data_IF_916591673189
#
_entry.id   IF_916591673189
#
_cell.length_a   1.000
_cell.length_b   1.000
_cell.length_c   1.000
_cell.angle_alpha   90.00
_cell.angle_beta   90.00
_cell.angle_gamma   90.00
#
_symmetry.space_group_name_H-M   'P 1'
#
loop_
_entity.id
_entity.type
_entity.pdbx_description
1 polymer ?
#
# COMPACT_ATOMS: atom_id res chain seq x y z
N UNK A 1 18.90 2.25 22.38
CA UNK A 1 17.66 2.52 21.54
C UNK A 1 17.32 3.82 21.24
N UNK A 2 17.52 4.29 20.17
CA UNK A 2 17.11 5.70 19.52
C UNK A 2 15.64 5.57 18.50
N UNK A 3 14.77 5.46 19.33
CA UNK A 3 13.23 5.63 19.18
C UNK A 3 13.11 6.59 17.83
N UNK A 4 11.83 6.21 17.04
CA UNK A 4 11.45 6.73 15.88
C UNK A 4 10.84 8.16 16.07
N UNK A 5 10.65 8.76 17.44
CA UNK A 5 10.76 9.81 17.95
C UNK A 5 11.70 10.91 17.51
N UNK A 6 13.18 10.53 17.62
CA UNK A 6 14.51 11.08 17.44
C UNK A 6 15.00 11.34 16.14
N UNK A 7 14.37 10.80 15.17
CA UNK A 7 14.26 10.69 13.64
C UNK A 7 13.51 12.07 13.19
N UNK A 8 12.33 11.92 13.88
CA UNK A 8 11.21 13.21 13.49
C UNK A 8 11.55 14.52 14.17
N UNK A 9 11.91 14.36 15.35
CA UNK A 9 12.63 15.43 15.95
C UNK A 9 13.81 16.17 15.78
N UNK A 10 15.02 15.17 14.77
CA UNK A 10 15.96 16.20 14.14
C UNK A 10 15.82 16.34 13.19
N UNK A 11 14.77 16.27 12.18
CA UNK A 11 14.64 17.30 11.15
C UNK A 11 13.65 18.23 11.30
N UNK A 12 13.16 18.79 12.54
CA UNK A 12 12.54 19.70 13.00
C UNK A 12 13.15 20.81 13.28
N UNK A 13 14.45 20.84 13.61
CA UNK A 13 15.28 21.94 14.02
C UNK A 13 16.05 22.78 13.21
N UNK A 14 14.76 23.67 11.88
CA UNK A 14 15.43 24.17 11.03
C UNK A 14 14.74 25.67 11.72
N UNK A 15 15.57 26.40 11.84
CA UNK A 15 15.02 27.90 12.56
C UNK A 15 14.49 28.65 11.61
N UNK A 16 13.12 29.27 13.00
CA UNK A 16 12.31 30.64 12.27
C UNK A 16 12.83 31.33 12.19
N UNK A 17 13.38 31.66 10.58
CA UNK A 17 13.33 32.66 10.17
C UNK A 17 12.42 33.00 9.20
N UNK A 18 11.56 33.90 9.02
CA UNK A 18 10.61 34.04 7.60
C UNK A 18 11.25 33.86 6.10
N UNK A 19 10.77 32.37 6.35
CA UNK A 19 11.10 31.77 4.96
C UNK A 19 10.11 31.59 3.94
N UNK A 20 10.05 32.49 2.72
CA UNK A 20 9.16 31.53 1.91
C UNK A 20 9.00 30.07 1.91
N UNK A 21 7.61 30.18 2.10
CA UNK A 21 7.20 28.47 1.78
C UNK A 21 7.60 27.74 0.36
N UNK A 22 8.54 27.55 0.74
CA UNK A 22 9.27 26.57 -0.81
C UNK A 22 8.13 25.55 -0.76
N UNK A 23 6.95 26.32 -1.60
CA UNK A 23 6.47 24.65 -1.81
C UNK A 23 7.41 23.85 -2.91
N UNK A 24 7.65 22.36 -2.08
CA UNK A 24 8.26 21.94 -3.15
C UNK A 24 7.38 21.23 -4.07
N UNK A 25 7.51 21.61 -5.01
CA UNK A 25 6.59 20.59 -6.42
C UNK A 25 5.99 19.23 -5.44
N UNK A 26 5.15 18.70 -5.79
CA UNK A 26 5.11 16.92 -5.22
C UNK A 26 5.68 16.21 -6.22
N UNK A 27 6.22 15.10 -6.20
CA UNK A 27 6.87 14.04 -7.35
C UNK A 27 5.80 13.20 -7.37
N UNK A 28 6.00 13.55 -9.06
CA UNK A 28 4.70 12.36 -9.67
C UNK A 28 5.62 11.08 -10.07
N UNK A 29 6.93 11.62 -10.01
CA UNK A 29 8.30 10.44 -10.74
C UNK A 29 9.30 10.62 -10.37
N UNK A 30 10.13 9.60 -10.45
CA UNK A 30 11.68 10.03 -10.19
C UNK A 30 12.53 9.01 -11.27
N UNK A 31 12.83 10.09 -12.29
CA UNK A 31 13.68 9.85 -13.84
C UNK A 31 12.54 8.54 -14.24
N UNK A 32 11.18 8.70 -14.11
CA UNK A 32 10.28 8.18 -14.97
C UNK A 32 9.87 6.53 -14.30
N UNK A 33 9.75 6.72 -12.86
CA UNK A 33 9.40 5.71 -11.76
C UNK A 33 8.20 6.10 -11.29
N UNK A 34 7.00 5.84 -11.59
CA UNK A 34 5.79 6.41 -10.65
C UNK A 34 6.28 6.18 -9.17
N UNK A 35 5.94 7.13 -8.36
CA UNK A 35 6.22 6.51 -6.66
C UNK A 35 5.31 7.49 -5.92
N UNK A 36 4.74 6.87 -4.60
CA UNK A 36 4.14 6.86 -3.93
C UNK A 36 4.45 6.68 -2.61
N UNK A 37 3.43 6.84 -1.93
CA UNK A 37 3.65 6.37 0.10
C UNK A 37 2.41 6.10 0.43
N UNK A 38 2.52 4.81 1.12
CA UNK A 38 1.74 3.94 1.69
C UNK A 38 1.45 4.39 2.97
N UNK A 39 0.12 5.48 3.22
CA UNK A 39 -0.23 5.99 4.81
C UNK A 39 0.00 5.25 5.68
N UNK A 40 0.37 3.84 5.64
CA UNK A 40 0.49 2.97 7.20
C UNK A 40 2.09 3.44 7.93
N UNK A 41 2.89 4.35 6.70
CA UNK A 41 4.31 4.60 6.82
C UNK A 41 4.12 5.45 8.32
N UNK A 42 3.20 6.60 8.12
CA UNK A 42 2.86 8.18 8.80
C UNK A 42 2.56 7.73 10.75
N UNK A 43 2.07 6.67 10.81
CA UNK A 43 1.63 5.83 12.14
C UNK A 43 0.02 5.57 12.11
N UNK A 44 -0.07 4.13 12.11
CA UNK A 44 -1.10 3.71 12.15
C UNK A 44 -2.11 4.03 13.11
N UNK A 45 -2.19 5.50 14.15
CA UNK A 45 -3.36 5.83 14.83
C UNK A 45 -3.39 7.55 14.58
N UNK A 46 -3.16 7.41 13.39
CA UNK A 46 -3.84 9.12 13.03
C UNK A 46 -5.42 8.78 12.53
N UNK A 47 -5.87 9.46 13.02
CA UNK A 47 -7.72 9.41 12.84
C UNK A 47 -7.59 11.19 12.58
N UNK A 48 -6.71 11.70 12.18
CA UNK A 48 -7.37 13.33 11.78
C UNK A 48 -6.70 13.71 10.39
N UNK A 49 -7.80 13.50 9.07
CA UNK A 49 -7.80 13.73 8.22
C UNK A 49 -6.80 14.58 7.19
N UNK A 50 -6.54 16.03 8.16
CA UNK A 50 -5.80 16.67 7.71
C UNK A 50 -4.30 16.62 8.22
N UNK A 51 -4.04 15.81 9.62
CA UNK A 51 -2.61 15.06 9.74
C UNK A 51 -2.46 14.21 8.67
N UNK A 52 -3.06 13.31 8.20
CA UNK A 52 -2.81 12.45 7.13
C UNK A 52 -2.52 13.34 5.56
N UNK A 53 -3.31 14.25 5.37
CA UNK A 53 -3.04 15.45 4.67
C UNK A 53 -1.78 15.46 4.47
N UNK A 54 -1.51 16.18 5.62
CA UNK A 54 -0.04 17.50 6.01
C UNK A 54 1.12 16.09 5.53
N UNK A 55 1.15 15.20 6.59
CA UNK A 55 2.01 13.94 5.93
C UNK A 55 2.14 13.62 4.54
N UNK A 56 1.16 13.37 4.38
CA UNK A 56 1.24 12.88 2.50
C UNK A 56 2.41 14.36 1.77
N UNK A 57 1.45 15.64 2.61
CA UNK A 57 2.25 16.79 1.42
C UNK A 57 3.84 16.77 1.52
N UNK A 58 3.67 16.50 3.15
CA UNK A 58 5.57 16.57 3.68
C UNK A 58 6.33 15.53 3.57
N UNK A 59 5.70 14.18 2.82
CA UNK A 59 6.55 13.36 1.97
C UNK A 59 6.83 13.59 0.64
N UNK A 60 6.80 14.30 0.19
CA UNK A 60 6.38 15.27 -1.48
C UNK A 60 6.08 14.13 -2.61
N UNK A 61 5.13 13.17 -1.74
CA UNK A 61 4.66 12.10 -3.41
C UNK A 61 3.12 12.78 -3.41
N UNK A 62 2.67 13.12 -4.44
CA UNK A 62 1.22 13.42 -5.05
C UNK A 62 0.46 11.90 -5.30
N UNK A 63 0.93 10.89 -5.18
CA UNK A 63 0.05 9.70 -5.65
C UNK A 63 0.34 8.62 -4.03
N UNK A 64 -0.81 8.10 -3.44
CA UNK A 64 -0.96 7.29 -2.17
C UNK A 64 -1.42 6.19 -2.54
N UNK A 65 -1.29 4.81 -1.70
CA UNK A 65 -2.00 3.95 -1.06
C UNK A 65 -2.58 4.35 0.31
N UNK A 66 -4.02 4.49 0.73
CA UNK A 66 -4.75 5.01 1.58
C UNK A 66 -5.39 3.90 2.42
N UNK A 67 -4.19 3.87 3.54
CA UNK A 67 -5.05 2.76 4.69
C UNK A 67 -6.73 3.18 5.20
N UNK A 68 -7.77 2.05 5.42
CA UNK A 68 -8.67 1.59 5.51
C UNK A 68 -9.13 2.57 7.08
N UNK A 69 -7.97 2.16 7.79
CA UNK A 69 -8.16 2.42 9.24
C UNK A 69 -8.17 4.21 9.49
N UNK A 70 -7.38 4.79 8.85
CA UNK A 70 -7.17 6.46 8.70
C UNK A 70 -8.58 6.80 8.02
N UNK A 71 -9.43 6.44 7.20
CA UNK A 71 -10.37 6.78 6.09
C UNK A 71 -11.55 6.90 7.25
N UNK A 72 -11.82 5.26 7.38
CA UNK A 72 -13.16 4.86 8.08
C UNK A 72 -12.82 5.43 9.56
N UNK A 73 -12.16 5.77 10.20
CA UNK A 73 -12.18 6.16 11.44
C UNK A 73 -12.41 7.75 11.81
N UNK A 74 -11.86 8.38 10.23
CA UNK A 74 -11.82 10.12 10.20
C UNK A 74 -13.70 10.09 9.68
N UNK A 75 -14.15 9.62 9.08
CA UNK A 75 -15.24 9.93 9.12
C UNK A 75 -16.81 8.56 9.71
N UNK A 76 -16.03 8.40 10.90
CA UNK A 76 -16.93 8.22 11.74
C UNK A 76 -17.55 6.74 12.45
N UNK A 77 -16.13 5.81 11.95
CA UNK A 77 -16.25 4.25 12.11
C UNK A 77 -15.83 4.42 13.76
N UNK A 78 -17.16 3.80 14.38
CA UNK A 78 -16.64 3.40 15.77
C UNK A 78 -15.63 2.11 16.36
N UNK A 79 -15.09 2.94 17.51
CA UNK A 79 -14.19 2.58 18.36
C UNK A 79 -14.27 0.87 18.47
N UNK A 80 -15.08 0.67 18.66
CA UNK A 80 -15.60 -1.13 19.09
C UNK A 80 -15.82 -1.55 17.75
N UNK A 81 -15.15 -2.78 17.73
CA UNK A 81 -14.77 -3.71 16.48
C UNK A 81 -16.57 -4.32 16.35
N UNK A 82 -17.22 -4.84 17.41
CA UNK A 82 -18.06 -5.14 16.98
C UNK A 82 -19.21 -4.43 16.21
N UNK A 83 -19.31 -2.94 16.26
CA UNK A 83 -19.58 -1.95 15.39
C UNK A 83 -19.72 -1.88 14.06
N UNK A 84 -18.20 -2.45 13.53
CA UNK A 84 -16.85 -2.48 12.65
C UNK A 84 -18.13 -2.80 11.37
N UNK A 85 -19.14 -3.63 10.94
CA UNK A 85 -19.78 -4.29 10.37
C UNK A 85 -21.16 -3.78 9.65
N UNK A 86 -21.43 -3.71 11.12
CA UNK A 86 -23.20 -2.52 10.79
C UNK A 86 -22.38 -1.12 10.29
N UNK A 87 -21.47 -0.44 11.07
CA UNK A 87 -21.19 0.82 10.37
C UNK A 87 -20.54 0.97 8.61
N UNK A 88 -20.02 -0.28 8.39
CA UNK A 88 -19.81 -0.60 6.93
C UNK A 88 -20.98 -0.46 6.29
N UNK A 89 -21.97 -1.33 6.19
CA UNK A 89 -23.13 -1.80 5.48
C UNK A 89 -23.89 -0.32 5.83
N UNK A 90 -23.82 0.51 6.55
CA UNK A 90 -24.91 1.57 6.72
C UNK A 90 -24.03 3.26 6.03
N UNK A 91 -22.54 3.22 6.20
CA UNK A 91 -21.87 4.56 5.53
C UNK A 91 -22.51 4.60 4.39
N UNK A 92 -22.50 6.62 4.32
CA UNK A 92 -22.39 6.80 3.37
C UNK A 92 -21.68 6.89 2.24
N UNK A 93 -21.64 6.49 1.00
CA UNK A 93 -20.46 6.90 0.36
C UNK A 93 -19.81 8.08 -0.20
N UNK A 94 -20.94 9.17 -0.08
CA UNK A 94 -20.80 10.75 -0.24
C UNK A 94 -19.49 11.20 1.41
N UNK A 95 -19.73 10.42 1.86
CA UNK A 95 -18.30 10.73 3.24
C UNK A 95 -16.94 10.64 2.05
N UNK A 96 -16.69 8.89 1.50
CA UNK A 96 -15.44 8.40 0.84
C UNK A 96 -15.18 9.69 -0.19
N UNK A 97 -16.13 9.80 -1.09
CA UNK A 97 -16.43 11.15 -2.38
C UNK A 97 -15.99 12.62 -2.19
N UNK A 98 -16.30 12.90 -0.34
CA UNK A 98 -15.53 14.05 0.26
C UNK A 98 -14.23 14.14 0.65
N UNK A 99 -13.95 12.65 1.04
CA UNK A 99 -12.64 12.33 1.34
C UNK A 99 -11.33 12.71 0.22
N UNK A 100 -11.53 11.80 -0.81
CA UNK A 100 -10.89 12.07 -2.37
C UNK A 100 -11.50 13.36 -2.86
N UNK A 101 -12.03 14.18 -2.73
CA UNK A 101 -12.04 15.96 -2.83
C UNK A 101 -10.88 16.37 -1.92
N UNK A 102 -10.78 16.25 -0.60
CA UNK A 102 -10.08 16.48 0.38
C UNK A 102 -8.57 16.40 -0.40
N UNK A 103 -8.39 15.40 -0.73
CA UNK A 103 -6.49 14.91 -1.17
C UNK A 103 -6.91 15.39 -2.59
N UNK A 104 -7.25 15.80 -3.35
CA UNK A 104 -7.74 15.66 -4.67
C UNK A 104 -7.42 17.59 -4.90
N UNK A 105 -7.92 18.68 -3.35
CA UNK A 105 -7.54 20.02 -3.41
C UNK A 105 -6.44 20.72 -2.65
N UNK A 106 -5.66 19.09 -2.38
CA UNK A 106 -4.39 19.45 -1.87
C UNK A 106 -3.29 18.78 -3.70
N UNK A 107 -3.65 18.29 -4.89
CA UNK A 107 -2.74 18.03 -5.46
C UNK A 107 -2.62 16.29 -5.16
N UNK A 108 -2.83 15.73 -4.72
CA UNK A 108 -2.78 14.05 -3.95
C UNK A 108 -3.73 13.14 -4.40
N UNK A 109 -3.58 11.89 -5.38
CA UNK A 109 -4.36 11.31 -6.04
C UNK A 109 -4.22 9.60 -4.71
N UNK A 110 -5.45 9.22 -4.90
CA UNK A 110 -5.54 8.01 -4.34
C UNK A 110 -5.13 7.11 -4.98
N UNK A 111 -4.44 6.32 -5.63
CA UNK A 111 -4.28 5.37 -6.86
C UNK A 111 -4.32 3.75 -5.83
N UNK A 112 -4.68 3.71 -5.05
CA UNK A 112 -4.94 2.25 -3.93
C UNK A 112 -5.79 2.58 -2.82
N UNK A 113 -6.11 1.72 -2.74
CA UNK A 113 -7.35 1.99 -1.39
C UNK A 113 -6.94 0.38 -0.25
N UNK A 114 -6.24 0.47 0.87
CA UNK A 114 -6.62 -1.04 1.41
C UNK A 114 -7.36 -1.13 2.57
N UNK A 115 -8.98 -1.33 2.60
CA UNK A 115 -9.48 -1.48 3.43
C UNK A 115 -8.71 -2.88 4.19
N UNK A 116 -9.69 -2.97 5.65
CA UNK A 116 -9.34 -4.03 6.61
C UNK A 116 -10.31 -5.41 6.50
N UNK A 117 -11.69 -4.98 5.63
CA UNK A 117 -12.32 -6.16 5.72
C UNK A 117 -12.67 -7.18 4.46
N UNK A 118 -10.83 -7.55 4.20
CA UNK A 118 -11.12 -8.61 2.82
C UNK A 118 -10.57 -9.84 3.33
N UNK A 119 -10.24 -9.91 4.88
CA UNK A 119 -10.56 -11.51 5.15
C UNK A 119 -11.47 -12.74 5.11
N UNK A 120 -11.10 -14.17 5.08
CA UNK A 120 -11.83 -14.68 4.99
C UNK A 120 -13.23 -14.52 6.49
N UNK A 121 -12.91 -14.35 7.11
CA UNK A 121 -14.22 -13.82 8.26
C UNK A 121 -14.87 -12.54 8.33
N UNK A 122 -14.44 -11.60 7.18
CA UNK A 122 -15.52 -10.56 6.60
C UNK A 122 -16.41 -11.03 5.88
N UNK A 123 -17.76 -10.46 6.29
CA UNK A 123 -19.10 -10.61 5.69
C UNK A 123 -18.93 -9.97 4.12
N UNK A 124 -20.07 -10.55 3.43
CA UNK A 124 -20.19 -10.28 1.56
C UNK A 124 -20.16 -8.63 1.24
N UNK A 125 -21.34 -8.21 2.52
CA UNK A 125 -21.89 -6.68 2.64
C UNK A 125 -20.27 -5.90 3.20
N UNK A 126 -19.46 -6.66 3.43
CA UNK A 126 -18.35 -5.85 3.87
C UNK A 126 -17.11 -5.69 2.83
N UNK A 127 -17.26 -6.79 2.14
CA UNK A 127 -16.63 -6.57 0.88
C UNK A 127 -17.25 -5.97 -0.55
N UNK A 128 -18.53 -6.01 -0.51
CA UNK A 128 -18.65 -5.15 -1.30
C UNK A 128 -18.98 -3.51 -0.45
N UNK A 129 -18.68 -3.33 0.59
CA UNK A 129 -18.68 -2.11 0.88
C UNK A 129 -17.13 -1.60 0.09
N UNK A 130 -16.33 -2.37 0.51
CA UNK A 130 -15.00 -2.11 0.34
C UNK A 130 -14.95 -2.09 -1.18
N UNK A 131 -15.34 -2.30 -1.87
CA UNK A 131 -15.48 -2.30 -3.40
C UNK A 131 -16.16 -0.50 -3.67
N UNK A 132 -17.16 -0.24 -3.17
CA UNK A 132 -17.69 0.52 -3.37
C UNK A 132 -17.00 1.76 -2.81
N UNK A 133 -16.61 1.78 -2.00
CA UNK A 133 -15.37 2.72 -1.42
C UNK A 133 -14.51 3.34 -1.89
N UNK A 134 -13.98 1.95 -2.42
CA UNK A 134 -12.68 2.14 -3.70
C UNK A 134 -12.91 3.21 -4.72
N UNK A 135 -14.49 2.69 -5.37
CA UNK A 135 -15.06 3.77 -6.19
C UNK A 135 -15.14 4.99 -5.96
N UNK A 136 -15.52 4.97 -4.84
CA UNK A 136 -16.37 6.51 -4.29
C UNK A 136 -14.76 7.07 -3.79
N UNK A 137 -13.68 6.55 -3.74
CA UNK A 137 -12.40 7.64 -3.27
C UNK A 137 -11.52 7.57 -4.99
N UNK A 138 -12.32 6.73 -5.66
CA UNK A 138 -11.90 6.94 -7.09
C UNK A 138 -10.30 6.45 -7.31
N UNK A 139 -10.10 5.01 -6.57
CA UNK A 139 -8.64 4.80 -6.51
C UNK A 139 -9.03 3.39 -7.72
N UNK A 140 -7.54 3.38 -8.44
CA UNK A 140 -7.35 2.23 -9.60
C UNK A 140 -7.51 1.02 -9.19
N UNK A 141 -7.11 0.74 -7.99
CA UNK A 141 -7.09 -0.20 -7.22
C UNK A 141 -7.88 -0.53 -5.48
N UNK A 142 -8.39 -1.81 -5.25
CA UNK A 142 -7.89 -2.52 -4.03
C UNK A 142 -6.75 -2.94 -3.77
N UNK A 143 -6.53 -2.95 -2.58
CA UNK A 143 -5.24 -3.66 -1.95
C UNK A 143 -5.87 -4.47 -1.29
N UNK A 144 -5.76 -5.42 -1.17
CA UNK A 144 -5.78 -7.18 -0.09
C UNK A 144 -4.77 -7.84 0.21
N UNK A 145 -4.81 -8.76 1.51
CA UNK A 145 -4.17 -9.45 1.96
C UNK A 145 -4.03 -10.73 1.60
N UNK A 146 -3.18 -11.46 0.88
CA UNK A 146 -3.37 -12.69 -0.32
C UNK A 146 -3.75 -13.62 0.65
N UNK A 147 -4.47 -14.50 1.05
CA UNK A 147 -5.36 -15.44 2.08
C UNK A 147 -5.30 -16.53 1.12
N UNK A 148 -6.44 -17.37 1.32
CA UNK A 148 -6.90 -19.14 1.23
C UNK A 148 -7.68 -18.80 -0.57
N UNK A 149 -7.48 -19.36 -1.02
CA UNK A 149 -8.23 -19.61 -2.76
C UNK A 149 -9.31 -19.36 -2.94
N UNK A 150 -10.17 -19.31 -1.31
CA UNK A 150 -11.86 -19.76 -1.50
C UNK A 150 -12.29 -18.20 -1.55
N UNK A 151 -11.22 -17.76 -0.41
CA UNK A 151 -11.32 -16.23 -0.23
C UNK A 151 -10.93 -15.25 -1.14
N UNK A 152 -9.49 -15.75 -1.92
CA UNK A 152 -9.23 -14.72 -3.19
C UNK A 152 -10.49 -14.96 -3.92
N UNK A 153 -11.28 -16.05 -4.56
CA UNK A 153 -12.33 -16.26 -5.86
C UNK A 153 -13.56 -15.75 -5.02
N UNK A 154 -13.87 -15.75 -3.81
CA UNK A 154 -14.81 -14.79 -3.44
C UNK A 154 -14.97 -13.42 -3.88
N UNK A 155 -13.41 -12.73 -3.46
CA UNK A 155 -13.08 -11.43 -3.53
C UNK A 155 -13.23 -11.06 -5.22
N UNK A 156 -13.29 -11.90 -5.60
CA UNK A 156 -12.69 -11.30 -7.26
C UNK A 156 -14.08 -11.36 -8.28
N UNK A 157 -15.01 -12.49 -7.49
CA UNK A 157 -16.54 -12.08 -7.51
C UNK A 157 -17.12 -10.41 -7.53
N UNK A 158 -16.84 -10.38 -6.34
CA UNK A 158 -16.24 -8.47 -6.00
C UNK A 158 -16.48 -7.58 -6.98
N UNK A 159 -15.13 -7.96 -7.30
CA UNK A 159 -14.41 -7.28 -8.04
C UNK A 159 -15.06 -6.67 -9.56
N UNK A 160 -15.45 -8.37 -10.07
CA UNK A 160 -16.11 -8.11 -11.21
C UNK A 160 -17.08 -7.96 -11.48
N UNK A 161 -18.01 -8.37 -10.12
CA UNK A 161 -19.77 -7.13 -10.38
C UNK A 161 -19.39 -6.16 -10.23
N UNK A 162 -18.29 -5.12 -9.28
CA UNK A 162 -18.09 -3.90 -9.05
C UNK A 162 -16.96 -3.24 -10.02
N UNK A 163 -16.71 -3.98 -11.46
CA UNK A 163 -15.21 -3.32 -11.91
C UNK A 163 -14.28 -2.73 -11.17
N UNK A 164 -13.72 -3.29 -9.99
CA UNK A 164 -12.56 -2.98 -9.70
C UNK A 164 -11.41 -3.76 -9.22
N UNK A 165 -10.31 -3.40 -10.05
CA UNK A 165 -9.31 -4.12 -9.15
C UNK A 165 -8.69 -4.51 -8.26
N UNK A 166 -8.58 -5.51 -7.54
CA UNK A 166 -8.16 -6.00 -6.47
C UNK A 166 -6.21 -6.32 -6.37
N UNK A 167 -5.62 -5.31 -5.86
CA UNK A 167 -3.70 -6.17 -6.01
C UNK A 167 -4.02 -6.75 -4.70
N UNK A 168 -3.41 -7.67 -4.79
CA UNK A 168 -3.24 -8.83 -3.60
C UNK A 168 -1.85 -8.67 -3.29
N UNK A 169 -1.21 -8.68 -1.80
CA UNK A 169 -0.19 -8.39 -0.94
C UNK A 169 0.03 -9.52 -0.05
N UNK A 170 1.49 -10.18 -0.42
CA UNK A 170 1.77 -10.99 0.52
C UNK A 170 2.69 -10.76 1.30
N UNK A 171 3.16 -11.67 2.53
CA UNK A 171 3.99 -11.58 3.55
C UNK A 171 4.92 -12.44 3.18
N UNK A 172 4.93 -13.69 4.35
CA UNK A 172 6.05 -15.15 4.65
C UNK A 172 5.12 -15.76 3.62
N UNK A 173 4.62 -15.72 3.10
CA UNK A 173 4.09 -16.47 1.98
C UNK A 173 4.66 -16.35 1.03
N UNK A 174 5.10 -15.01 0.29
CA UNK A 174 5.53 -14.95 -0.86
C UNK A 174 6.71 -15.86 -1.73
N UNK A 175 6.63 -16.06 -2.63
CA UNK A 175 7.34 -16.57 -3.52
C UNK A 175 7.04 -16.63 -5.02
N UNK A 176 7.77 -17.45 -6.13
CA UNK A 176 7.42 -17.09 -7.62
C UNK A 176 6.27 -17.70 -7.92
N UNK A 177 5.38 -18.35 -6.94
CA UNK A 177 3.80 -18.87 -7.39
C UNK A 177 2.99 -18.61 -6.28
N UNK A 178 3.09 -17.42 -5.32
CA UNK A 178 2.02 -17.56 -4.15
C UNK A 178 0.92 -16.80 -5.20
N UNK A 179 0.78 -16.12 -5.95
CA UNK A 179 -0.41 -15.45 -6.27
C UNK A 179 -0.95 -16.05 -7.59
N UNK A 180 -0.75 -17.37 -8.01
CA UNK A 180 -0.73 -17.75 -9.34
C UNK A 180 -2.14 -18.40 -9.15
N UNK A 181 -2.29 -19.20 -8.33
CA UNK A 181 -4.21 -19.01 -8.19
C UNK A 181 -5.08 -17.73 -8.28
N UNK A 182 -4.51 -16.73 -7.75
CA UNK A 182 -5.66 -15.20 -7.43
C UNK A 182 -5.43 -14.81 -8.87
N UNK A 183 -4.11 -15.07 -9.83
CA UNK A 183 -3.97 -14.34 -11.35
C UNK A 183 -5.08 -15.22 -12.26
N UNK A 184 -5.15 -16.55 -12.01
CA UNK A 184 -6.33 -17.77 -12.45
C UNK A 184 -7.33 -17.28 -12.24
N UNK A 185 -7.69 -17.04 -10.97
CA UNK A 185 -9.15 -16.45 -10.66
C UNK A 185 -10.01 -15.40 -11.82
N UNK A 186 -9.31 -14.55 -12.07
CA UNK A 186 -9.98 -13.05 -12.45
C UNK A 186 -8.75 -12.27 -13.19
N UNK A 187 -9.87 -11.67 -14.41
CA UNK A 187 -8.52 -10.83 -14.91
C UNK A 187 -8.62 -9.35 -14.13
N UNK A 188 -9.79 -9.65 -13.01
CA UNK A 188 -9.26 -8.08 -12.00
C UNK A 188 -8.27 -8.19 -10.92
N UNK A 189 -7.61 -9.17 -11.01
CA UNK A 189 -6.59 -9.48 -10.29
C UNK A 189 -5.22 -9.18 -10.12
N UNK A 190 -4.61 -8.62 -9.74
CA UNK A 190 -3.25 -8.23 -9.65
C UNK A 190 -2.04 -8.59 -8.37
N UNK A 191 -1.25 -7.99 -8.67
CA UNK A 191 0.11 -8.35 -7.72
C UNK A 191 0.48 -6.99 -7.14
N UNK A 192 0.18 -6.55 -5.71
CA UNK A 192 1.04 -6.22 -5.09
C UNK A 192 2.23 -6.79 -4.38
N UNK A 193 3.04 -6.35 -4.99
CA UNK A 193 4.30 -7.02 -4.44
C UNK A 193 5.22 -5.88 -3.51
N UNK A 194 5.53 -6.49 -2.42
CA UNK A 194 6.32 -6.44 -1.37
C UNK A 194 7.62 -6.78 -1.40
N UNK A 195 8.36 -5.76 -2.19
CA UNK A 195 9.89 -6.99 -2.56
C UNK A 195 10.95 -7.14 -1.43
N UNK A 196 10.36 -6.24 -0.01
CA UNK A 196 11.05 -6.41 1.26
C UNK A 196 10.51 -8.10 1.71
N UNK A 197 9.61 -8.36 1.83
CA UNK A 197 8.45 -9.25 2.35
C UNK A 197 9.10 -10.79 1.30
N UNK A 198 9.15 -10.42 -0.14
CA UNK A 198 9.77 -11.17 -0.93
C UNK A 198 10.94 -12.17 -0.72
N UNK A 199 11.97 -10.77 -0.30
CA UNK A 199 12.95 -11.82 -0.44
C UNK A 199 13.62 -12.33 1.42
N UNK A 200 12.15 -11.40 2.21
CA UNK A 200 12.54 -12.12 3.34
C UNK A 200 11.81 -13.67 4.05
N UNK A 201 10.47 -13.76 3.00
CA UNK A 201 9.96 -14.66 3.41
C UNK A 201 10.77 -16.44 3.25
N UNK A 202 11.70 -16.24 2.26
CA UNK A 202 12.24 -17.86 1.88
C UNK A 202 13.70 -17.77 1.60
N UNK A 203 14.18 -18.40 1.58
CA UNK A 203 15.99 -18.58 1.53
C UNK A 203 16.45 -19.11 -0.17
N UNK A 204 15.58 -19.18 -0.40
CA UNK A 204 15.47 -19.23 -2.40
C UNK A 204 15.14 -17.91 -3.15
N UNK A 205 14.30 -17.22 -2.05
CA UNK A 205 13.71 -15.85 -2.67
C UNK A 205 14.80 -14.87 -2.76
N UNK A 206 15.78 -14.46 -4.20
CA UNK A 206 17.11 -13.77 -3.85
C UNK A 206 16.78 -12.61 -4.69
N UNK A 207 18.00 -12.26 -5.07
CA UNK A 207 17.69 -10.43 -5.95
C UNK A 207 17.28 -11.29 -7.61
N UNK A 208 17.83 -12.28 -7.96
CA UNK A 208 17.80 -12.51 -9.08
C UNK A 208 16.18 -12.82 -9.21
N UNK A 209 15.74 -13.50 -8.35
CA UNK A 209 14.68 -14.32 -8.63
C UNK A 209 13.67 -12.95 -8.12
N UNK A 210 14.06 -12.43 -7.31
CA UNK A 210 12.80 -11.08 -7.57
C UNK A 210 13.22 -10.33 -9.13
N UNK A 211 14.14 -9.75 -9.46
CA UNK A 211 14.13 -9.25 -10.77
C UNK A 211 13.11 -9.73 -11.97
N UNK A 212 13.94 -10.94 -11.46
CA UNK A 212 12.88 -12.13 -12.70
C UNK A 212 11.47 -12.53 -12.37
N UNK A 213 10.76 -12.31 -11.52
CA UNK A 213 9.27 -12.25 -11.07
C UNK A 213 9.11 -11.05 -11.26
N UNK A 214 9.79 -9.88 -11.37
CA UNK A 214 8.68 -8.60 -12.00
C UNK A 214 9.61 -8.53 -13.16
N UNK A 215 10.00 -8.77 -13.97
CA UNK A 215 10.31 -8.87 -15.24
C UNK A 215 9.31 -9.80 -16.00
N UNK A 216 8.55 -11.13 -15.65
CA UNK A 216 7.69 -12.12 -16.17
C UNK A 216 6.26 -11.44 -15.39
N UNK A 217 6.19 -11.20 -14.37
CA UNK A 217 4.93 -10.71 -14.10
C UNK A 217 4.24 -9.14 -14.39
N UNK A 218 5.15 -8.70 -14.66
CA UNK A 218 5.08 -6.92 -14.93
C UNK A 218 3.76 -6.18 -15.49
N UNK A 219 3.39 -6.91 -16.22
CA UNK A 219 2.15 -6.83 -16.48
C UNK A 219 0.15 -7.13 -15.82
N UNK A 220 0.99 -7.78 -14.85
CA UNK A 220 0.31 -8.26 -13.43
C UNK A 220 0.23 -7.20 -11.97
N UNK A 221 1.61 -6.70 -12.12
CA UNK A 221 2.43 -5.89 -11.07
C UNK A 221 1.28 -4.63 -11.25
N UNK A 222 0.49 -4.42 -10.09
CA UNK A 222 -0.26 -2.88 -9.85
C UNK A 222 0.25 -1.79 -9.20
N UNK A 223 1.14 -2.64 -8.72
CA UNK A 223 2.30 -1.68 -7.33
C UNK A 223 3.30 -2.48 -6.75
N UNK A 224 4.81 -1.97 -6.19
CA UNK A 224 5.75 -2.51 -5.53
C UNK A 224 5.64 -2.04 -4.28
N UNK A 225 5.45 -2.04 -2.99
CA UNK A 225 6.17 -2.07 -2.17
C UNK A 225 7.34 -1.99 -1.34
N UNK A 226 8.20 -0.82 -1.74
CA UNK A 226 9.37 -0.66 -1.38
C UNK A 226 9.86 -0.82 0.66
N UNK A 227 10.31 -1.23 0.84
CA UNK A 227 10.96 -1.92 2.22
C UNK A 227 12.18 -2.72 2.32
N UNK A 228 12.85 -2.30 3.25
CA UNK A 228 14.50 -2.89 2.84
C UNK A 228 14.12 -3.92 4.76
N UNK A 229 14.73 -5.35 4.27
CA UNK A 229 14.64 -5.96 5.02
C UNK A 229 15.66 -6.71 5.08
N UNK A 230 15.77 -7.95 5.89
CA UNK A 230 17.24 -9.11 5.79
C UNK A 230 16.50 -10.07 4.90
N UNK A 231 17.30 -10.80 4.26
CA UNK A 231 17.24 -11.78 3.78
C UNK A 231 17.03 -13.37 4.45
N UNK A 232 16.13 -13.79 4.45
CA UNK A 232 15.38 -15.42 4.96
C UNK A 232 16.60 -15.83 5.77
N UNK A 233 17.30 -15.98 6.76
CA UNK A 233 18.13 -17.17 7.26
C UNK A 233 17.16 -18.97 7.45
N UNK A 234 18.47 -19.18 7.36
CA UNK A 234 17.57 -20.83 7.56
C UNK A 234 16.91 -21.43 8.99
N UNK A 235 17.46 -20.27 9.80
CA UNK A 235 16.35 -20.67 11.41
C UNK A 235 15.43 -19.62 11.52
N UNK A 236 15.05 -18.57 10.80
CA UNK A 236 14.78 -17.53 11.16
C UNK A 236 13.57 -17.06 9.68
N UNK A 237 13.08 -18.29 9.28
CA UNK A 237 12.11 -17.88 8.41
C UNK A 237 10.82 -17.12 8.74
N UNK A 238 11.02 -15.48 8.01
CA UNK A 238 9.79 -14.60 8.34
C UNK A 238 10.39 -13.91 9.45
N UNK A 239 11.16 -13.72 10.53
CA UNK A 239 11.46 -12.80 11.23
C UNK A 239 12.73 -11.92 11.33
N UNK A 240 12.82 -11.72 9.96
CA UNK A 240 13.89 -10.75 9.36
C UNK A 240 13.09 -9.39 9.50
N UNK A 241 13.63 -8.49 10.84
CA UNK A 241 13.28 -7.27 11.17
C UNK A 241 13.64 -6.21 9.92
N UNK A 242 12.85 -5.52 9.87
CA UNK A 242 12.40 -3.95 8.99
C UNK A 242 13.75 -3.28 9.31
N UNK A 243 14.64 -3.05 8.39
CA UNK A 243 15.71 -2.68 8.10
C UNK A 243 15.77 -1.01 7.67
N UNK A 244 16.98 -0.16 8.17
CA UNK A 244 16.99 1.22 7.82
C UNK A 244 17.50 1.25 6.06
N UNK A 245 16.69 1.70 5.59
CA UNK A 245 17.19 1.54 4.10
C UNK A 245 18.28 1.89 3.46
N UNK A 246 18.86 0.91 2.72
CA UNK A 246 20.17 0.43 2.07
C UNK A 246 21.40 -0.19 3.49
N UNK A 247 20.36 -1.09 4.25
CA UNK A 247 21.50 -1.59 5.22
C UNK A 247 20.82 -3.35 5.47
N UNK A 248 19.51 -3.87 4.87
CA UNK A 248 18.93 -4.92 4.40
C UNK A 248 19.66 -5.00 3.39
N UNK A 249 19.14 -6.16 2.91
CA UNK A 249 19.25 -7.14 1.85
C UNK A 249 18.40 -7.11 0.43
N UNK A 250 16.90 -6.15 0.82
CA UNK A 250 16.19 -5.74 -0.51
C UNK A 250 16.57 -4.96 -1.33
N UNK A 251 16.62 -5.83 -2.94
CA UNK A 251 17.54 -5.18 -3.83
C UNK A 251 16.51 -3.80 -4.74
N UNK A 252 16.29 -2.80 -3.78
CA UNK A 252 15.33 -1.61 -4.07
C UNK A 252 16.17 -0.93 -5.37
N UNK A 253 17.29 -0.51 -5.28
CA UNK A 253 17.73 0.38 -6.33
C UNK A 253 17.96 -0.85 -7.73
N UNK A 254 18.41 -1.92 -7.55
CA UNK A 254 18.13 -2.66 -8.76
C UNK A 254 16.45 -2.62 -9.46
N UNK A 255 15.30 -3.02 -8.52
CA UNK A 255 14.31 -2.75 -8.84
C UNK A 255 13.83 -1.99 -9.48
N UNK A 256 14.30 -0.89 -8.48
CA UNK A 256 13.63 0.64 -9.27
C UNK A 256 14.15 0.83 -10.79
N UNK A 257 15.82 0.49 -11.14
CA UNK A 257 16.25 0.60 -12.33
C UNK A 257 15.70 -0.29 -13.16
N UNK A 258 15.18 -1.49 -12.68
CA UNK A 258 14.55 -2.19 -13.71
C UNK A 258 13.26 -1.90 -14.42
N UNK A 259 12.48 -1.27 -12.91
CA UNK A 259 11.42 -0.51 -13.58
C UNK A 259 11.84 0.45 -14.67
N UNK A 260 12.11 1.44 -14.27
CA UNK A 260 12.77 2.82 -15.07
C UNK A 260 13.16 1.96 -16.63
N UNK A 261 14.20 1.03 -16.68
CA UNK A 261 14.88 0.67 -18.05
C UNK A 261 13.69 0.26 -19.03
N UNK A 262 12.95 -0.77 -18.18
CA UNK A 262 11.88 -1.23 -18.80
C UNK A 262 10.56 -0.25 -19.11
N UNK A 263 10.32 1.10 -18.72
CA UNK A 263 9.20 1.66 -18.60
C UNK A 263 8.15 1.42 -18.26
N UNK A 264 8.03 0.30 -17.25
CA UNK A 264 6.96 -0.81 -16.63
C UNK A 264 6.29 0.80 -15.71
N UNK A 265 4.70 0.23 -15.56
CA UNK A 265 3.81 1.44 -15.31
C UNK A 265 2.95 1.41 -14.29
N UNK A 266 3.41 0.27 -13.64
CA UNK A 266 2.87 0.27 -12.01
C UNK A 266 3.78 1.17 -11.13
N UNK A 267 2.81 1.90 -10.09
CA UNK A 267 3.78 2.52 -8.87
C UNK A 267 4.36 1.80 -7.62
N UNK A 268 5.28 2.51 -7.28
CA UNK A 268 6.70 2.07 -6.47
C UNK A 268 6.46 2.98 -5.38
N UNK A 269 5.72 2.52 -4.07
CA UNK A 269 5.13 2.75 -3.37
C UNK A 269 6.25 2.69 -1.66
N UNK A 270 6.60 3.48 -1.07
CA UNK A 270 7.37 3.77 -0.04
C UNK A 270 6.42 3.28 1.06
N UNK A 271 7.29 2.05 2.03
CA UNK A 271 6.56 1.85 3.13
C UNK A 271 7.38 1.34 4.39
N UNK A 272 7.13 2.20 5.22
CA UNK A 272 8.10 2.38 6.51
C UNK A 272 7.26 2.18 7.36
N UNK A 273 7.77 0.85 8.42
CA UNK A 273 7.36 0.22 9.45
C UNK A 273 7.98 0.21 10.99
#
# INVERSE_FOLDING_TARGET
MNSRRSFIKKSSLVTFGAMNLNFFPLLKDVNGVDISVVTYSFNPGIEEMNIIIQNCLDSGSDNIELMGDHIERSIGMPRSKRSHSNWRANVSMKEFKNVKKQFKNKGINIFAYKPYCMGPNNSDSEIEYAMKATKALGADYLTAELTTKENTKRISRFAEKHNVNVGYHAHLQASDTAWNFAMDDSKKNFINLDIGHYIAARKENTKETLLNFILKNHSKICSLHLKDRQAAKPLNLGASDNQIWGKGDTPIVEALQLVRDNSFKFTSSFELE
#
